data_IF_775983439941
#
_entry.id   IF_775983439941
#
_cell.length_a   1.000
_cell.length_b   1.000
_cell.length_c   1.000
_cell.angle_alpha   90.00
_cell.angle_beta   90.00
_cell.angle_gamma   90.00
#
_symmetry.space_group_name_H-M   'P 1'
#
loop_
_entity.id
_entity.type
_entity.pdbx_description
1 polymer ?
#
# COMPACT_ATOMS: atom_id res chain seq x y z
N UNK A 1 16.40 6.78 1.93
CA UNK A 1 15.92 5.69 1.37
C UNK A 1 15.82 5.53 -0.50
N UNK A 2 16.29 4.55 -0.81
CA UNK A 2 16.07 4.35 -2.28
C UNK A 2 15.18 3.11 -1.80
N UNK A 3 13.79 2.78 -2.34
CA UNK A 3 13.31 1.53 -3.17
C UNK A 3 12.69 1.21 -4.36
N UNK A 4 12.66 -0.17 -4.91
CA UNK A 4 12.46 -0.52 -5.56
C UNK A 4 10.90 -0.65 -5.82
N UNK A 5 9.87 -0.46 -6.66
CA UNK A 5 8.59 -0.25 -6.41
C UNK A 5 7.50 -0.71 -7.75
N UNK A 6 6.80 -1.35 -7.64
CA UNK A 6 5.47 -1.74 -8.77
C UNK A 6 3.90 -0.91 -8.48
N UNK A 7 3.47 -0.95 -9.11
CA UNK A 7 2.41 -0.24 -9.02
C UNK A 7 1.43 -1.60 -9.87
N UNK A 8 0.34 -2.44 -9.45
CA UNK A 8 -0.56 -2.79 -9.90
C UNK A 8 -2.34 -2.95 -9.86
N UNK A 9 -2.82 -1.81 -10.91
CA UNK A 9 -4.61 -1.54 -10.71
C UNK A 9 -5.25 -3.09 -11.00
N UNK A 10 -5.99 -2.93 -9.78
CA UNK A 10 -7.14 -4.25 -9.89
C UNK A 10 -8.04 -4.18 -9.31
N UNK A 11 -9.17 -5.28 -10.35
CA UNK A 11 -10.55 -4.80 -10.03
C UNK A 11 -10.79 -5.66 -9.11
N UNK A 12 -11.78 -6.02 -8.43
CA UNK A 12 -12.63 -6.30 -7.63
C UNK A 12 -12.19 -6.50 -6.28
N UNK A 13 -11.36 -5.47 -5.77
CA UNK A 13 -10.28 -5.55 -4.83
C UNK A 13 -11.72 -5.07 -3.70
N UNK A 14 -11.72 -5.07 -2.44
CA UNK A 14 -12.89 -4.74 -1.31
C UNK A 14 -12.04 -3.54 -0.46
N UNK A 15 -11.04 -3.23 -0.67
CA UNK A 15 -9.68 -2.51 0.27
C UNK A 15 -9.36 -1.34 -0.94
N UNK A 16 -8.80 -0.60 -0.35
CA UNK A 16 -8.11 0.50 -1.50
C UNK A 16 -6.64 0.25 -1.86
N UNK A 17 -5.83 -0.54 -1.37
CA UNK A 17 -4.74 -0.90 -1.84
C UNK A 17 -4.15 -2.03 -0.45
N UNK A 18 -3.00 -3.02 -1.44
CA UNK A 18 -2.28 -3.45 -0.28
C UNK A 18 -0.89 -3.63 -0.82
N UNK A 19 -0.28 -3.90 0.11
CA UNK A 19 1.14 -3.45 -0.54
C UNK A 19 1.85 -4.79 0.22
N UNK A 20 2.79 -5.19 -0.47
CA UNK A 20 3.74 -7.01 -0.38
C UNK A 20 5.48 -6.70 -0.84
N UNK A 21 6.05 -6.28 0.22
CA UNK A 21 7.40 -6.46 0.24
C UNK A 21 7.73 -8.15 -0.99
N UNK A 22 8.42 -8.08 -1.66
CA UNK A 22 9.10 -9.02 -2.44
C UNK A 22 10.40 -9.77 -1.80
N UNK A 23 11.11 -10.74 -2.49
CA UNK A 23 12.09 -11.60 -1.73
C UNK A 23 13.67 -10.73 -1.95
N UNK A 24 13.20 -9.77 -3.41
CA UNK A 24 14.57 -9.10 -3.49
C UNK A 24 14.38 -7.70 -2.77
N UNK A 25 13.77 -7.48 -1.62
CA UNK A 25 13.75 -6.17 -1.15
C UNK A 25 12.78 -5.46 -1.68
N UNK A 26 12.19 -5.19 -3.15
CA UNK A 26 11.30 -4.44 -3.66
C UNK A 26 10.01 -4.77 -3.30
N UNK A 27 8.96 -3.77 -3.24
CA UNK A 27 7.28 -3.42 -2.79
C UNK A 27 6.85 -3.84 -4.17
N UNK A 28 5.38 -4.78 -3.83
CA UNK A 28 4.29 -4.52 -5.02
C UNK A 28 3.31 -3.91 -4.50
N UNK A 29 2.49 -2.99 -4.78
CA UNK A 29 1.87 -2.09 -4.48
C UNK A 29 0.14 -2.72 -5.31
N UNK A 30 -0.86 -2.68 -4.82
CA UNK A 30 -1.72 -3.20 -5.57
C UNK A 30 -3.04 -2.08 -5.33
N UNK A 31 -3.48 -1.43 -5.86
CA UNK A 31 -4.42 0.00 -6.00
C UNK A 31 -5.69 -0.46 -6.68
N UNK A 32 -6.87 -0.85 -6.00
CA UNK A 32 -7.92 -0.82 -6.62
C UNK A 32 -8.32 0.09 -7.31
N UNK A 33 -8.72 -0.39 -8.72
CA UNK A 33 -8.45 0.22 -10.11
C UNK A 33 -10.30 1.28 -10.16
N UNK A 34 -11.25 0.53 -9.28
CA UNK A 34 -12.73 1.42 -8.74
C UNK A 34 -12.61 2.65 -8.11
N UNK A 35 -11.29 2.99 -7.74
CA UNK A 35 -11.04 4.55 -7.05
C UNK A 35 -11.01 5.26 -7.86
N UNK A 36 -11.74 6.42 -7.90
CA UNK A 36 -11.61 7.77 -8.70
C UNK A 36 -10.51 8.53 -8.66
N UNK A 37 -9.91 9.25 -9.62
CA UNK A 37 -8.96 9.33 -9.63
C UNK A 37 -7.83 10.42 -8.03
N UNK A 38 -8.32 11.17 -7.51
CA UNK A 38 -8.45 11.42 -6.45
C UNK A 38 -7.92 10.70 -5.38
N UNK A 39 -8.99 9.46 -5.25
CA UNK A 39 -8.62 8.39 -3.81
C UNK A 39 -7.67 7.74 -4.50
N UNK A 40 -7.44 7.44 -6.00
CA UNK A 40 -6.36 6.30 -6.00
C UNK A 40 -4.72 7.07 -6.04
N UNK A 41 -4.86 8.47 -6.69
CA UNK A 41 -3.33 9.25 -5.62
C UNK A 41 -3.50 9.07 -4.29
N UNK A 42 -4.55 9.16 -3.27
CA UNK A 42 -4.64 9.26 -2.14
C UNK A 42 -3.81 7.89 -1.75
N UNK A 43 -4.57 6.66 -2.09
CA UNK A 43 -4.04 4.99 -1.77
C UNK A 43 -2.35 5.07 -2.18
N UNK A 44 -1.88 5.45 -3.14
CA UNK A 44 -0.49 5.11 -3.65
C UNK A 44 0.41 6.40 -2.82
N UNK A 45 0.17 7.63 -1.99
CA UNK A 45 0.65 8.17 -1.33
C UNK A 45 0.55 6.86 0.10
N UNK A 46 -0.77 6.68 0.44
CA UNK A 46 -0.40 6.07 1.96
C UNK A 46 0.39 4.43 1.29
N UNK A 47 0.26 4.04 0.60
CA UNK A 47 1.27 2.79 0.33
C UNK A 47 2.86 3.06 0.91
N UNK A 48 3.53 4.22 -0.04
CA UNK A 48 4.43 4.97 -0.30
C UNK A 48 4.59 5.43 1.09
N UNK A 49 3.61 6.07 1.87
CA UNK A 49 4.36 5.79 3.35
C UNK A 49 4.35 4.95 4.44
N UNK A 50 3.82 4.01 4.26
CA UNK A 50 4.14 2.65 4.89
C UNK A 50 5.32 1.82 4.50
N UNK A 51 5.79 2.07 3.33
CA UNK A 51 7.02 1.29 2.92
C UNK A 51 8.30 2.36 3.68
N UNK A 52 8.12 3.49 3.64
CA UNK A 52 9.06 4.92 4.43
C UNK A 52 9.22 4.57 5.62
N UNK A 53 8.07 4.33 6.70
CA UNK A 53 8.09 4.53 8.18
C UNK A 53 7.97 2.86 7.91
N UNK A 54 8.38 1.81 7.66
CA UNK A 54 8.88 0.44 8.12
C UNK A 54 7.56 0.08 8.35
N UNK A 55 6.06 0.31 8.24
CA UNK A 55 5.05 -0.32 9.03
C UNK A 55 4.94 -2.44 8.89
N UNK A 56 5.64 -2.79 8.01
CA UNK A 56 5.82 -4.00 7.75
C UNK A 56 6.53 -4.82 8.78
N UNK A 57 7.18 -3.81 9.66
CA UNK A 57 8.26 -4.58 10.17
C UNK A 57 7.88 -4.63 12.11
N UNK A 58 6.60 -4.17 11.97
CA UNK A 58 5.60 -3.94 13.16
C UNK A 58 4.39 -4.86 13.63
N UNK A 59 4.62 -6.08 14.76
CA UNK A 59 4.00 -6.81 14.85
C UNK A 59 2.85 -6.89 14.74
N UNK A 60 2.13 -5.63 13.99
CA UNK A 60 0.61 -5.74 14.52
C UNK A 60 -0.23 -4.66 13.47
N UNK A 61 0.23 -5.07 11.93
CA UNK A 61 -0.28 -4.42 10.89
C UNK A 61 -1.69 -4.24 10.45
N UNK A 62 -2.90 -5.28 11.34
CA UNK A 62 -4.05 -5.04 11.82
C UNK A 62 -4.70 -3.97 12.48
N UNK A 63 -3.55 -3.76 13.11
CA UNK A 63 -3.48 -2.30 14.34
C UNK A 63 -3.40 -0.73 13.43
N UNK A 64 -2.32 -1.03 12.77
CA UNK A 64 -2.04 0.66 12.18
C UNK A 64 -2.96 0.89 10.82
N UNK A 65 -3.68 -0.36 10.04
CA UNK A 65 -4.26 -0.35 8.95
C UNK A 65 -5.87 0.63 9.95
N UNK A 66 -6.02 0.12 10.63
CA UNK A 66 -7.78 0.13 11.73
C UNK A 66 -7.39 2.20 12.11
N UNK A 67 -6.27 2.65 12.06
CA UNK A 67 -5.78 3.86 12.46
C UNK A 67 -5.25 4.53 11.62
N UNK A 68 -4.99 4.10 10.40
CA UNK A 68 -4.84 4.45 8.87
C UNK A 68 -5.78 4.99 7.90
N UNK A 69 -6.78 3.94 7.95
CA UNK A 69 -8.46 3.90 7.39
C UNK A 69 -9.58 4.40 8.04
N UNK A 70 -9.58 5.42 8.67
CA UNK A 70 -10.34 6.47 9.72
C UNK A 70 -10.91 7.55 8.37
#
# INVERSE_FOLDING_TARGET
MSFDYQIFFMDGMTVNEVITENEDNSFTIFINANLCESKRLKAINHAIRHIKERDFEKIDVQKIEMSAHK
#
